data_IF_426404029418
#
_entry.id   IF_426404029418
#
_cell.length_a   1.000
_cell.length_b   1.000
_cell.length_c   1.000
_cell.angle_alpha   90.00
_cell.angle_beta   90.00
_cell.angle_gamma   90.00
#
_symmetry.space_group_name_H-M   'P 1'
#
loop_
_entity.id
_entity.type
_entity.pdbx_description
1 polymer ?
#
# COMPACT_ATOMS: atom_id res chain seq x y z
N UNK A 1 -5.83 -4.93 4.51
CA UNK A 1 -5.29 -5.15 6.00
C UNK A 1 -5.79 -3.95 6.55
N UNK A 2 -6.40 -4.21 7.95
CA UNK A 2 -6.91 -3.01 8.83
C UNK A 2 -6.25 -2.94 9.92
N UNK A 3 -6.29 -1.59 10.72
CA UNK A 3 -5.41 -1.68 11.37
C UNK A 3 -6.12 -0.40 12.61
N UNK A 4 -5.54 0.04 13.77
CA UNK A 4 -5.96 1.00 13.90
C UNK A 4 -5.19 2.19 14.51
N UNK A 5 -5.63 3.69 14.00
CA UNK A 5 -5.06 4.72 13.82
C UNK A 5 -4.33 4.76 15.29
N UNK A 6 -4.58 4.11 16.21
CA UNK A 6 -3.20 4.77 17.28
C UNK A 6 -1.98 3.82 16.93
N UNK A 7 -1.92 2.95 16.13
CA UNK A 7 -0.66 2.20 16.08
C UNK A 7 0.26 3.34 15.70
N UNK A 8 0.13 3.58 14.48
CA UNK A 8 0.97 4.70 13.39
C UNK A 8 0.46 5.39 12.64
N UNK A 9 1.29 6.82 12.49
CA UNK A 9 0.82 7.77 11.81
C UNK A 9 0.11 7.88 10.51
N UNK A 10 -0.97 7.66 9.67
CA UNK A 10 -1.84 7.00 8.68
C UNK A 10 -0.82 7.20 7.32
N UNK A 11 -0.11 8.43 7.31
CA UNK A 11 0.64 8.97 5.90
C UNK A 11 1.82 8.24 6.05
N UNK A 12 2.48 7.45 6.75
CA UNK A 12 3.35 6.65 6.75
C UNK A 12 3.05 5.40 6.11
N UNK A 13 2.35 4.83 6.20
CA UNK A 13 1.55 3.50 6.04
C UNK A 13 0.92 3.98 4.81
N UNK A 14 0.32 4.44 4.47
CA UNK A 14 -0.72 4.57 3.15
C UNK A 14 -0.56 4.98 2.20
N UNK A 15 1.17 6.01 2.46
CA UNK A 15 1.80 6.40 1.31
C UNK A 15 1.86 5.52 0.20
N UNK A 16 1.69 5.32 -0.90
CA UNK A 16 2.10 4.51 -2.37
C UNK A 16 3.59 4.51 -2.45
N UNK A 17 3.60 3.25 -2.24
CA UNK A 17 5.28 2.98 -2.54
C UNK A 17 6.39 2.68 -1.56
N UNK A 18 5.52 2.83 -0.29
CA UNK A 18 6.21 2.65 0.92
C UNK A 18 6.38 0.90 1.40
N UNK A 19 7.52 0.64 1.89
CA UNK A 19 7.93 -0.71 2.14
C UNK A 19 7.37 -0.72 3.62
N UNK A 20 6.40 -1.69 4.08
CA UNK A 20 6.20 -2.39 5.44
C UNK A 20 6.18 -3.85 5.54
N UNK A 21 6.73 -4.02 6.56
CA UNK A 21 6.55 -5.42 7.52
C UNK A 21 5.11 -5.96 7.63
N UNK A 22 4.37 -6.27 8.24
CA UNK A 22 3.24 -6.51 8.80
C UNK A 22 2.52 -7.78 9.34
N UNK A 23 2.59 -7.56 10.65
CA UNK A 23 2.38 -8.93 11.40
C UNK A 23 1.09 -8.81 12.13
N UNK A 24 0.21 -10.07 11.84
CA UNK A 24 -0.95 -9.74 12.65
C UNK A 24 -1.89 -11.34 12.44
N UNK A 25 -2.97 -11.12 12.49
CA UNK A 25 -4.20 -12.73 11.87
C UNK A 25 -5.07 -12.31 10.66
N UNK A 26 -5.09 -13.04 10.54
CA UNK A 26 -6.01 -13.27 9.04
C UNK A 26 -7.24 -13.54 9.84
N UNK A 27 -8.24 -13.02 9.12
CA UNK A 27 -9.39 -13.25 9.58
C UNK A 27 -10.40 -12.75 8.24
N UNK A 28 -11.95 -13.54 8.46
CA UNK A 28 -13.02 -13.51 7.29
C UNK A 28 -13.32 -11.91 7.45
N UNK A 29 -13.15 -11.30 6.00
CA UNK A 29 -13.54 -9.45 6.11
C UNK A 29 -14.68 -9.20 6.90
N UNK A 30 -14.98 -8.62 7.52
CA UNK A 30 -16.19 -8.15 8.74
C UNK A 30 -17.09 -7.35 7.37
N UNK A 31 -16.72 -6.72 6.43
CA UNK A 31 -17.36 -6.29 5.48
C UNK A 31 -17.55 -6.56 4.17
N UNK A 32 -18.95 -6.61 3.46
CA UNK A 32 -19.09 -7.10 2.10
C UNK A 32 -18.12 -6.37 1.13
N UNK A 33 -17.51 -7.00 1.11
CA UNK A 33 -16.50 -6.40 -0.39
C UNK A 33 -15.60 -7.26 -1.33
N UNK A 34 -14.63 -6.71 -1.92
CA UNK A 34 -13.87 -7.52 -3.24
C UNK A 34 -13.09 -8.44 -2.19
N UNK A 35 -12.50 -8.32 -0.98
CA UNK A 35 -11.73 -9.42 -0.67
C UNK A 35 -12.82 -10.23 0.72
N UNK A 36 -12.17 -11.13 0.46
CA UNK A 36 -12.94 -12.72 1.84
C UNK A 36 -12.37 -12.56 2.61
N UNK A 37 -11.36 -12.13 2.76
CA UNK A 37 -10.10 -12.07 4.08
C UNK A 37 -9.39 -10.79 3.77
N UNK A 38 -9.12 -10.71 5.55
CA UNK A 38 -8.83 -9.40 5.54
C UNK A 38 -7.33 -9.71 6.68
N UNK A 39 -6.34 -9.29 6.73
CA UNK A 39 -4.97 -8.65 7.82
C UNK A 39 -5.25 -7.93 8.71
N UNK A 40 -5.81 -7.99 10.25
CA UNK A 40 -5.89 -7.41 11.16
C UNK A 40 -4.12 -7.24 11.86
N UNK A 41 -3.85 -6.16 12.00
CA UNK A 41 -2.44 -5.92 12.16
C UNK A 41 -2.11 -5.93 13.81
N UNK A 42 -1.63 -6.43 14.47
CA UNK A 42 -1.17 -6.64 15.73
C UNK A 42 0.01 -5.42 15.59
N UNK A 43 1.03 -6.02 14.48
CA UNK A 43 2.77 -5.03 14.17
C UNK A 43 2.83 -4.96 13.17
N UNK A 44 3.62 -3.62 13.07
CA UNK A 44 3.96 -2.59 11.93
C UNK A 44 5.31 -2.32 12.12
N UNK A 45 5.63 -2.72 11.09
CA UNK A 45 7.43 -2.12 10.61
C UNK A 45 7.54 -1.20 9.35
N UNK A 46 8.10 0.19 9.62
CA UNK A 46 8.26 0.78 8.11
C UNK A 46 9.81 0.48 8.09
N UNK A 47 9.89 0.01 6.89
CA UNK A 47 11.19 -0.60 6.57
C UNK A 47 11.42 0.24 5.36
N UNK A 48 10.64 1.12 4.67
CA UNK A 48 11.25 2.03 3.64
C UNK A 48 10.18 3.36 3.50
N UNK A 49 10.91 4.49 3.63
CA UNK A 49 10.04 5.29 3.57
C UNK A 49 9.77 6.14 2.34
N UNK A 50 9.14 6.69 1.54
CA UNK A 50 8.70 7.13 0.24
C UNK A 50 8.16 8.98 0.31
N UNK A 51 9.24 9.19 0.09
CA UNK A 51 8.09 10.49 -0.04
C UNK A 51 6.96 10.72 -1.00
N UNK A 52 5.80 10.98 -1.18
CA UNK A 52 4.91 11.49 -1.55
C UNK A 52 4.71 11.96 -2.55
N UNK A 53 5.69 12.80 -2.67
CA UNK A 53 5.80 14.47 -3.61
C UNK A 53 6.80 13.65 -4.75
N UNK A 54 7.68 12.57 -4.43
CA UNK A 54 8.57 12.57 -5.53
C UNK A 54 8.26 11.11 -5.95
N UNK A 55 7.34 10.48 -5.27
CA UNK A 55 7.15 9.29 -6.10
C UNK A 55 5.99 8.89 -7.29
N UNK A 56 6.50 8.55 -8.33
CA UNK A 56 5.65 8.89 -9.75
C UNK A 56 4.44 8.25 -10.08
N UNK A 57 4.09 7.32 -8.76
CA UNK A 57 2.64 6.46 -9.06
C UNK A 57 1.74 6.78 -8.37
N UNK A 58 2.15 8.02 -7.50
CA UNK A 58 0.66 8.28 -6.45
C UNK A 58 -0.63 8.56 -6.76
N UNK A 59 -1.09 8.24 -8.37
CA UNK A 59 -2.40 8.11 -8.69
C UNK A 59 -3.15 6.46 -9.51
N UNK A 60 -4.08 6.21 -9.50
CA UNK A 60 -4.60 4.93 -9.50
C UNK A 60 -4.51 4.37 -10.90
N UNK A 61 -4.84 5.37 -11.98
CA UNK A 61 -4.63 5.69 -13.51
C UNK A 61 -3.74 6.36 -14.06
N UNK A 62 -3.42 6.09 -15.18
CA UNK A 62 -1.60 6.62 -15.48
C UNK A 62 -1.91 6.31 -16.72
N UNK A 63 -1.72 7.19 -17.77
CA UNK A 63 -1.12 6.96 -19.74
C UNK A 63 -0.40 6.08 -19.38
N UNK A 64 -0.01 5.27 -20.65
CA UNK A 64 0.86 3.91 -20.94
C UNK A 64 2.11 4.87 -21.23
N UNK A 65 2.07 6.12 -21.59
CA UNK A 65 3.33 6.98 -22.24
C UNK A 65 3.70 7.18 -21.01
N UNK A 66 3.11 8.22 -19.87
CA UNK A 66 4.14 8.07 -18.44
C UNK A 66 4.89 6.81 -17.84
N UNK A 67 3.87 5.57 -18.24
CA UNK A 67 4.46 4.29 -17.42
C UNK A 67 5.84 3.72 -18.60
N UNK A 68 6.18 4.16 -19.64
CA UNK A 68 7.05 4.30 -19.87
C UNK A 68 8.33 4.95 -19.57
N UNK A 69 8.24 6.07 -19.43
CA UNK A 69 9.03 7.00 -18.81
C UNK A 69 9.81 5.73 -17.46
N UNK A 70 8.88 5.13 -16.55
CA UNK A 70 9.53 4.79 -15.60
C UNK A 70 9.40 3.07 -15.69
N UNK A 71 10.33 2.86 -16.77
CA UNK A 71 9.86 1.54 -17.27
C UNK A 71 10.53 0.18 -15.93
N UNK A 72 11.30 0.62 -14.98
CA UNK A 72 11.63 -0.21 -14.30
C UNK A 72 10.78 -0.59 -12.88
N UNK A 73 9.76 0.31 -12.56
CA UNK A 73 8.71 0.12 -12.62
C UNK A 73 7.95 -1.06 -12.66
N UNK A 74 7.68 -0.86 -14.21
CA UNK A 74 6.46 -1.28 -14.63
C UNK A 74 6.09 -2.99 -14.02
N UNK A 75 6.62 -3.35 -13.57
CA UNK A 75 6.16 -4.60 -12.35
C UNK A 75 5.50 -4.57 -11.29
N UNK A 76 5.42 -3.14 -11.10
CA UNK A 76 4.80 -2.81 -9.75
C UNK A 76 3.40 -2.54 -9.88
N UNK A 77 2.75 -2.28 -11.42
CA UNK A 77 1.58 -1.72 -11.54
C UNK A 77 0.55 -3.06 -11.99
N UNK A 78 -0.37 -2.58 -11.98
CA UNK A 78 -1.44 -3.64 -12.35
C UNK A 78 -2.15 -2.78 -13.39
N UNK A 79 -1.51 -3.50 -14.69
CA UNK A 79 -2.68 -2.71 -15.90
C UNK A 79 -3.35 -3.39 -16.20
#
# INVERSE_FOLDING_TARGET
VVFDSSMVPLGQVTSRGSCILAEGVLQTATEPGKQKLELKLEKILHVGVVDPMTYPFTKTKMPLDFLRNYSHFRSRTTV
#
